data_IF_188589936917
#
_entry.id   IF_188589936917
#
_cell.length_a   1.000
_cell.length_b   1.000
_cell.length_c   1.000
_cell.angle_alpha   90.00
_cell.angle_beta   90.00
_cell.angle_gamma   90.00
#
_symmetry.space_group_name_H-M   'P 1'
#
loop_
_entity.id
_entity.type
_entity.pdbx_description
1 polymer ?
#
# COMPACT_ATOMS: atom_id res chain seq x y z
N UNK A 1 -21.49 14.11 28.32
CA UNK A 1 -21.80 12.47 27.54
C UNK A 1 -22.72 13.14 26.66
N UNK A 2 -22.08 13.34 25.71
CA UNK A 2 -23.25 13.79 24.49
C UNK A 2 -23.72 12.62 23.56
N UNK A 3 -24.54 12.84 22.92
CA UNK A 3 -25.00 11.81 22.01
C UNK A 3 -24.64 11.89 20.72
N UNK A 4 -25.25 10.66 19.85
CA UNK A 4 -24.27 10.83 18.24
C UNK A 4 -24.96 11.61 17.87
N UNK A 5 -26.27 12.48 17.62
CA UNK A 5 -26.92 13.25 17.12
C UNK A 5 -26.63 14.56 17.01
N UNK A 6 -25.64 15.32 18.19
CA UNK A 6 -25.35 16.37 18.85
C UNK A 6 -23.81 16.62 18.17
N UNK A 7 -22.74 15.34 17.75
CA UNK A 7 -22.03 15.23 17.25
C UNK A 7 -21.89 15.59 15.81
N UNK A 8 -20.78 16.56 15.01
CA UNK A 8 -20.54 16.72 13.81
C UNK A 8 -19.52 15.21 13.23
N UNK A 9 -20.04 15.09 12.11
CA UNK A 9 -18.99 14.02 11.45
C UNK A 9 -17.72 14.73 11.18
N UNK A 10 -16.46 14.18 11.39
CA UNK A 10 -15.50 15.19 11.24
C UNK A 10 -15.03 15.38 10.02
N UNK A 11 -15.29 14.09 8.99
CA UNK A 11 -15.06 14.27 7.58
C UNK A 11 -15.99 14.80 6.76
N UNK A 12 -17.40 14.82 6.47
CA UNK A 12 -17.86 15.69 5.53
C UNK A 12 -18.16 17.00 6.22
N UNK A 13 -17.96 17.00 7.64
CA UNK A 13 -18.57 18.39 8.63
C UNK A 13 -19.68 18.97 8.45
N UNK A 14 -20.65 18.22 7.44
CA UNK A 14 -21.92 18.79 6.79
C UNK A 14 -22.99 17.67 7.77
N UNK A 15 -22.44 16.32 8.39
CA UNK A 15 -23.64 15.64 8.47
C UNK A 15 -23.12 15.12 9.83
N UNK A 16 -23.88 14.31 10.67
CA UNK A 16 -23.64 14.26 12.28
C UNK A 16 -23.27 12.90 12.46
N UNK A 17 -22.36 12.40 13.01
CA UNK A 17 -22.27 11.48 13.72
C UNK A 17 -22.77 10.18 13.69
N UNK A 18 -24.42 10.19 13.64
CA UNK A 18 -25.38 9.46 13.90
C UNK A 18 -25.92 8.56 12.53
N UNK A 19 -25.03 8.34 12.08
CA UNK A 19 -24.82 7.09 10.70
C UNK A 19 -23.92 6.01 10.47
N UNK A 20 -24.74 5.14 9.70
CA UNK A 20 -23.61 4.02 9.18
C UNK A 20 -22.50 4.58 8.03
N UNK A 21 -21.67 4.25 8.15
CA UNK A 21 -20.50 4.50 7.69
C UNK A 21 -20.75 3.75 5.79
N UNK A 22 -20.69 4.06 4.38
CA UNK A 22 -20.71 3.57 3.38
C UNK A 22 -19.65 3.49 2.99
N UNK A 23 -18.71 2.89 2.30
CA UNK A 23 -17.24 2.65 1.50
C UNK A 23 -17.74 2.16 0.46
N UNK A 24 -16.99 2.98 -0.22
CA UNK A 24 -16.66 2.59 -1.85
C UNK A 24 -15.74 1.51 -2.74
N UNK A 25 -15.18 1.89 -1.75
CA UNK A 25 -13.89 0.46 -1.46
C UNK A 25 -13.47 -0.28 -0.64
N UNK A 26 -12.66 -1.31 -1.01
CA UNK A 26 -11.79 -2.18 -0.29
C UNK A 26 -10.98 -2.12 0.60
N UNK A 27 -11.20 -2.31 2.05
CA UNK A 27 -9.87 -2.02 3.02
C UNK A 27 -9.11 -3.67 3.73
N UNK A 28 -7.90 -3.62 2.92
CA UNK A 28 -7.38 -4.89 3.98
C UNK A 28 -6.09 -4.32 4.35
N UNK A 29 -6.40 -5.43 5.46
CA UNK A 29 -5.47 -5.22 6.92
C UNK A 29 -4.87 -6.46 6.77
N UNK A 30 -3.34 -6.06 7.05
CA UNK A 30 -2.43 -7.57 7.35
C UNK A 30 -1.68 -7.10 8.34
N UNK A 31 -1.83 -8.38 9.65
CA UNK A 31 -0.84 -8.11 10.49
C UNK A 31 0.79 -8.19 10.22
N UNK A 32 1.84 -8.01 10.88
CA UNK A 32 3.51 -7.83 10.53
C UNK A 32 3.66 -8.89 11.70
N UNK A 33 4.72 -9.64 11.09
CA UNK A 33 5.65 -10.31 12.33
C UNK A 33 6.94 -10.21 12.17
N UNK A 34 7.66 -10.03 13.31
CA UNK A 34 8.99 -10.64 13.42
C UNK A 34 9.17 -12.03 13.86
N UNK A 35 8.98 -12.61 13.61
CA UNK A 35 8.89 -14.47 14.47
C UNK A 35 10.50 -15.06 14.33
N UNK A 36 10.76 -14.56 12.95
CA UNK A 36 12.21 -14.58 12.71
C UNK A 36 13.04 -14.44 13.07
N UNK A 37 13.31 -13.43 14.08
CA UNK A 37 14.23 -13.02 14.77
C UNK A 37 14.14 -13.68 16.31
N UNK A 38 12.90 -14.71 16.84
CA UNK A 38 12.95 -15.64 17.77
C UNK A 38 13.08 -17.11 17.43
N UNK A 39 14.71 -17.66 18.03
CA UNK A 39 15.22 -18.64 17.88
C UNK A 39 13.82 -19.73 18.00
N UNK A 40 13.62 -19.95 19.04
CA UNK A 40 12.80 -20.69 19.99
C UNK A 40 11.04 -20.50 19.49
N UNK A 41 10.65 -19.60 19.24
CA UNK A 41 9.35 -19.56 19.06
C UNK A 41 8.61 -20.37 17.67
N UNK A 42 7.49 -20.85 18.35
CA UNK A 42 6.66 -21.56 17.47
C UNK A 42 5.98 -20.60 16.58
N UNK A 43 6.18 -20.67 15.26
CA UNK A 43 5.90 -19.75 13.70
C UNK A 43 4.03 -19.91 13.96
N UNK A 44 3.59 -21.31 14.03
CA UNK A 44 2.09 -21.62 13.99
C UNK A 44 1.19 -20.41 14.75
N UNK A 45 0.63 -19.94 14.10
CA UNK A 45 -0.64 -19.14 14.10
C UNK A 45 -1.58 -20.03 14.77
N UNK A 46 -2.53 -18.55 15.75
CA UNK A 46 -3.79 -19.84 16.92
C UNK A 46 -4.26 -18.46 17.42
N UNK A 47 -4.90 -19.00 18.07
CA UNK A 47 -5.62 -17.22 19.37
C UNK A 47 -5.08 -16.61 20.01
N UNK A 48 -3.85 -17.06 20.23
CA UNK A 48 -2.77 -15.89 20.80
C UNK A 48 -2.16 -15.25 19.94
N UNK A 49 -2.11 -13.78 20.07
CA UNK A 49 -1.45 -12.56 19.10
C UNK A 49 -0.39 -12.68 19.24
N UNK A 50 0.79 -12.65 18.20
CA UNK A 50 1.84 -12.43 17.90
C UNK A 50 2.44 -11.76 16.79
N UNK A 51 1.50 -10.74 15.95
CA UNK A 51 2.28 -9.92 15.55
C UNK A 51 2.73 -8.32 16.05
N UNK A 52 3.34 -7.95 15.90
CA UNK A 52 3.95 -7.07 15.77
C UNK A 52 3.78 -5.53 16.00
N UNK A 53 2.90 -5.61 14.73
CA UNK A 53 2.01 -4.51 13.90
C UNK A 53 1.25 -4.57 12.77
N UNK A 54 0.77 -3.92 12.16
CA UNK A 54 -0.05 -4.16 10.83
C UNK A 54 0.06 -2.71 10.05
N UNK A 55 -0.35 -3.23 8.79
CA UNK A 55 -0.58 -2.36 7.67
C UNK A 55 -2.07 -2.43 7.75
N UNK A 56 -2.51 -0.96 6.85
CA UNK A 56 -3.52 -0.97 6.05
C UNK A 56 -3.69 -0.56 4.81
N UNK A 57 -4.17 -1.56 3.83
CA UNK A 57 -4.34 -0.93 2.50
C UNK A 57 -6.08 -0.64 2.04
N UNK A 58 -6.11 0.02 1.00
CA UNK A 58 -7.57 0.70 0.47
C UNK A 58 -7.55 0.30 -1.35
N UNK A 59 -8.07 -0.27 -1.66
CA UNK A 59 -8.30 -0.20 -3.04
C UNK A 59 -9.59 -0.38 -4.06
N UNK A 60 -10.35 -0.08 -4.89
CA UNK A 60 -11.83 -0.28 -5.47
C UNK A 60 -12.04 -2.03 -5.49
N UNK A 61 -11.01 -2.86 -5.80
CA UNK A 61 -10.85 -4.18 -5.70
C UNK A 61 -10.31 -4.83 -4.68
N UNK A 62 -10.62 -5.90 -4.43
CA UNK A 62 -9.75 -6.98 -2.89
C UNK A 62 -8.66 -7.03 -3.56
N UNK A 63 -8.09 -7.51 -4.86
CA UNK A 63 -7.22 -8.00 -5.43
C UNK A 63 -5.95 -7.08 -5.34
N UNK A 64 -6.45 -5.56 -5.65
CA UNK A 64 -5.58 -4.31 -5.92
C UNK A 64 -5.05 -4.05 -3.93
N UNK A 65 -6.24 -4.12 -3.60
CA UNK A 65 -5.71 -3.70 -1.55
C UNK A 65 -5.24 -4.70 -1.09
N UNK A 66 -5.58 -5.91 -1.54
CA UNK A 66 -4.70 -7.16 -0.57
C UNK A 66 -3.06 -7.10 -1.62
N UNK A 67 -2.49 -6.45 -2.72
CA UNK A 67 -1.44 -6.61 -2.95
C UNK A 67 -0.29 -5.43 -3.00
N UNK A 68 -1.47 -4.44 -2.30
CA UNK A 68 -1.18 -3.21 -1.72
C UNK A 68 -0.62 -3.46 -0.63
N UNK A 69 -1.23 -3.94 0.40
CA UNK A 69 -1.41 -4.80 1.82
C UNK A 69 0.31 -5.43 2.05
N UNK A 70 0.55 -6.42 0.88
CA UNK A 70 1.49 -7.00 0.57
C UNK A 70 3.05 -6.58 0.18
N UNK A 71 2.85 -5.62 0.17
CA UNK A 71 4.25 -4.60 -0.60
C UNK A 71 4.38 -3.71 0.98
N UNK A 72 3.11 -3.53 1.68
CA UNK A 72 3.27 -2.19 2.96
C UNK A 72 3.80 -3.16 3.70
N UNK A 73 3.74 -4.40 4.19
CA UNK A 73 4.30 -5.40 4.97
C UNK A 73 5.84 -5.22 4.97
N UNK A 74 6.71 -4.52 4.72
CA UNK A 74 7.93 -4.08 4.77
C UNK A 74 8.63 -5.68 4.96
N UNK A 75 8.50 -7.04 3.92
CA UNK A 75 8.93 -8.01 4.63
C UNK A 75 9.55 -8.86 2.95
N UNK A 76 10.03 -7.78 2.52
CA UNK A 76 10.82 -7.68 1.10
C UNK A 76 10.24 -8.16 -0.41
N UNK A 77 8.88 -8.51 -0.21
CA UNK A 77 8.15 -8.79 -1.24
C UNK A 77 7.19 -7.93 -1.96
N UNK A 78 7.15 -7.96 -3.27
CA UNK A 78 6.72 -6.94 -4.44
C UNK A 78 5.22 -7.20 -4.71
N UNK A 79 4.48 -8.37 -3.72
CA UNK A 79 3.02 -8.79 -3.96
C UNK A 79 2.86 -9.84 -3.03
N UNK A 80 1.60 -10.77 -3.52
CA UNK A 80 1.67 -11.68 -3.52
C UNK A 80 1.63 -13.16 -4.45
N UNK A 81 2.52 -12.39 -5.57
CA UNK A 81 3.55 -12.88 -6.95
C UNK A 81 4.37 -12.15 -7.17
N UNK A 82 4.98 -12.92 -8.20
CA UNK A 82 6.07 -12.30 -8.93
C UNK A 82 7.61 -11.30 -7.63
N UNK A 83 7.35 -12.28 -6.80
CA UNK A 83 8.63 -11.65 -5.54
C UNK A 83 10.04 -12.10 -6.48
N UNK A 84 10.73 -11.50 -5.74
CA UNK A 84 12.80 -11.74 -6.19
C UNK A 84 12.87 -13.10 -5.69
N UNK A 85 12.43 -13.22 -4.22
CA UNK A 85 12.72 -14.32 -3.46
C UNK A 85 11.69 -15.05 -3.08
N UNK A 86 11.07 -15.83 -4.33
CA UNK A 86 9.77 -16.37 -3.77
C UNK A 86 9.97 -17.37 -2.57
N UNK A 87 8.62 -17.38 -1.43
CA UNK A 87 8.67 -18.34 -0.55
C UNK A 87 8.30 -19.64 -0.67
N UNK A 88 8.59 -20.17 -1.22
CA UNK A 88 8.16 -21.99 -1.99
C UNK A 88 8.16 -22.65 -0.20
N UNK A 89 7.21 -23.60 -0.41
CA UNK A 89 6.78 -24.65 0.35
C UNK A 89 6.95 -26.04 -0.12
N UNK A 90 7.95 -26.55 1.07
CA UNK A 90 8.00 -28.10 0.58
C UNK A 90 6.40 -29.08 0.56
N UNK A 91 6.49 -29.08 1.93
CA UNK A 91 5.01 -29.42 2.37
C UNK A 91 3.49 -28.39 2.13
N UNK A 92 3.30 -28.57 0.90
CA UNK A 92 2.09 -27.38 0.60
C UNK A 92 0.96 -28.12 1.76
N UNK A 93 0.29 -29.12 1.89
CA UNK A 93 -0.98 -29.57 2.88
C UNK A 93 -0.79 -29.10 3.79
N UNK A 94 0.64 -29.33 4.48
CA UNK A 94 1.03 -28.75 5.69
C UNK A 94 1.23 -26.95 6.21
N UNK A 95 1.36 -26.03 5.31
CA UNK A 95 1.70 -25.33 4.96
C UNK A 95 -0.04 -24.20 5.24
N UNK A 96 -1.06 -25.09 4.41
CA UNK A 96 -1.94 -24.91 4.13
C UNK A 96 -3.26 -24.81 5.19
N UNK A 97 -3.07 -26.44 5.93
CA UNK A 97 -3.77 -26.72 7.21
C UNK A 97 -3.10 -25.97 8.49
N UNK A 98 -2.11 -25.57 8.50
CA UNK A 98 -1.02 -24.91 9.93
C UNK A 98 -0.72 -23.58 9.46
N UNK A 99 -1.71 -22.61 9.91
CA UNK A 99 -1.43 -21.32 9.56
C UNK A 99 -0.32 -20.71 9.71
N UNK A 100 0.77 -20.31 9.09
CA UNK A 100 2.07 -19.44 9.87
C UNK A 100 1.70 -17.73 8.86
N UNK A 101 2.67 -17.00 9.37
CA UNK A 101 2.53 -15.44 8.77
C UNK A 101 2.67 -15.67 7.21
N UNK A 102 3.46 -17.11 7.06
CA UNK A 102 3.72 -17.08 5.08
C UNK A 102 2.54 -17.60 4.46
N UNK A 103 1.40 -17.98 5.00
CA UNK A 103 0.35 -19.11 4.82
C UNK A 103 -0.45 -17.97 3.23
N UNK A 104 -0.63 -17.14 3.57
CA UNK A 104 -0.76 -16.29 1.84
C UNK A 104 -0.37 -16.81 0.54
N UNK A 105 0.93 -16.90 1.08
CA UNK A 105 2.05 -17.22 -0.17
C UNK A 105 2.03 -18.84 -0.31
N UNK A 106 1.58 -19.85 0.67
CA UNK A 106 1.50 -21.07 0.32
C UNK A 106 -0.11 -21.60 -0.52
N UNK A 107 -0.78 -20.28 -0.60
CA UNK A 107 -2.45 -20.32 -1.05
C UNK A 107 -2.08 -20.06 -2.60
N UNK A 108 -1.00 -19.08 -2.32
CA UNK A 108 -0.52 -18.54 -4.33
C UNK A 108 0.19 -19.81 -5.03
N UNK A 109 1.02 -20.80 -3.77
CA UNK A 109 2.00 -21.77 -4.89
C UNK A 109 0.70 -22.42 -4.69
N UNK A 110 0.01 -23.23 -4.13
CA UNK A 110 -1.04 -23.89 -4.50
C UNK A 110 -2.04 -24.08 -5.78
N UNK A 111 -2.52 -22.33 -5.82
CA UNK A 111 -2.99 -22.15 -7.04
C UNK A 111 -1.95 -22.47 -8.79
N UNK A 112 -0.57 -21.67 -8.06
CA UNK A 112 0.10 -21.78 -9.51
C UNK A 112 0.10 -23.65 -9.42
N UNK A 113 0.41 -24.02 -8.76
CA UNK A 113 0.13 -25.77 -9.04
C UNK A 113 -0.69 -26.29 -8.93
N UNK A 114 -1.82 -25.66 -9.35
CA UNK A 114 -3.12 -26.46 -10.12
C UNK A 114 -3.99 -26.92 -9.48
N UNK A 115 -4.12 -26.64 -7.84
CA UNK A 115 -5.28 -26.76 -6.80
C UNK A 115 -6.22 -26.13 -7.24
N UNK A 116 -7.23 -27.06 -7.28
CA UNK A 116 -8.96 -26.36 -7.08
C UNK A 116 -9.14 -25.60 -5.89
N UNK A 117 -10.08 -24.89 -5.97
CA UNK A 117 -10.35 -23.70 -5.01
C UNK A 117 -10.79 -24.31 -3.76
N UNK A 118 -11.93 -25.58 -4.27
CA UNK A 118 -12.24 -26.44 -2.88
C UNK A 118 -11.16 -27.38 -2.34
N UNK A 119 -10.43 -27.61 -3.02
CA UNK A 119 -9.68 -28.24 -2.33
C UNK A 119 -8.44 -27.13 -1.23
N UNK A 120 -8.24 -26.37 -1.64
CA UNK A 120 -7.52 -25.19 -0.97
C UNK A 120 -8.53 -24.65 -0.16
N UNK A 121 -10.07 -24.65 0.11
CA UNK A 121 -10.40 -24.37 0.91
C UNK A 121 -10.84 -25.00 2.11
N UNK A 122 -10.93 -26.58 1.54
CA UNK A 122 -11.14 -27.59 2.50
C UNK A 122 -10.04 -27.79 3.59
N UNK A 123 -9.02 -27.08 3.51
CA UNK A 123 -7.36 -27.48 4.00
C UNK A 123 -7.49 -26.15 4.88
N UNK A 124 -7.89 -24.44 3.92
CA UNK A 124 -7.38 -23.48 4.83
C UNK A 124 -8.68 -22.78 5.69
N UNK A 125 -9.97 -23.10 5.24
CA UNK A 125 -11.05 -22.69 5.57
C UNK A 125 -11.14 -20.93 5.20
N UNK A 126 -10.58 -20.84 4.39
CA UNK A 126 -10.79 -19.28 3.62
C UNK A 126 -11.85 -19.68 2.75
N UNK A 127 -12.91 -18.55 2.98
CA UNK A 127 -13.56 -18.61 1.91
C UNK A 127 -13.23 -18.44 0.59
N UNK A 128 -14.46 -19.20 -0.48
CA UNK A 128 -14.04 -19.92 -1.58
C UNK A 128 -13.77 -17.88 -2.59
N UNK A 129 -14.91 -17.05 -2.32
CA UNK A 129 -14.60 -15.96 -2.77
C UNK A 129 -13.12 -15.23 -2.62
N UNK A 130 -12.36 -15.11 -1.52
CA UNK A 130 -11.23 -14.89 -1.61
C UNK A 130 -9.86 -15.67 -2.24
N UNK A 131 -10.45 -16.79 -2.84
CA UNK A 131 -9.25 -17.85 -2.99
C UNK A 131 -9.21 -17.48 -4.59
N UNK A 132 -11.21 -17.43 -5.15
CA UNK A 132 -11.20 -16.45 -6.36
C UNK A 132 -10.73 -15.66 -7.30
N UNK A 133 -10.43 -14.33 -5.79
CA UNK A 133 -9.90 -13.17 -6.31
C UNK A 133 -8.57 -13.69 -6.24
N UNK A 134 -7.57 -14.37 -5.71
CA UNK A 134 -6.48 -14.30 -5.62
C UNK A 134 -5.90 -15.42 -6.63
N UNK A 135 -6.77 -16.17 -7.24
CA UNK A 135 -6.47 -16.81 -8.44
C UNK A 135 -6.74 -15.76 -9.74
N UNK A 136 -7.71 -14.36 -9.63
CA UNK A 136 -7.60 -13.76 -10.55
C UNK A 136 -6.37 -13.17 -10.73
N UNK A 137 -5.45 -12.60 -9.63
CA UNK A 137 -4.04 -12.17 -9.62
C UNK A 137 -3.03 -13.34 -10.37
N UNK A 138 -3.48 -14.69 -9.88
CA UNK A 138 -2.41 -15.82 -10.50
C UNK A 138 -2.57 -16.22 -12.01
N UNK A 139 -3.78 -15.66 -12.54
CA UNK A 139 -4.06 -15.79 -14.03
C UNK A 139 -3.72 -14.78 -14.63
N UNK A 140 -3.67 -13.28 -14.21
CA UNK A 140 -2.96 -12.24 -14.81
C UNK A 140 -1.72 -12.71 -14.83
N UNK A 141 -1.14 -12.60 -13.51
CA UNK A 141 0.56 -12.97 -13.95
C UNK A 141 0.90 -14.19 -15.06
N UNK A 142 -0.06 -15.39 -15.43
CA UNK A 142 0.25 -15.96 -15.99
C UNK A 142 0.11 -15.37 -17.74
N UNK A 143 -0.97 -14.24 -17.71
CA UNK A 143 -1.23 -13.84 -18.94
C UNK A 143 -0.26 -13.06 -19.49
N UNK A 144 0.53 -12.36 -18.54
CA UNK A 144 1.75 -11.14 -18.95
C UNK A 144 2.90 -12.20 -18.92
N UNK A 145 2.96 -13.45 -18.44
CA UNK A 145 4.21 -14.31 -18.90
C UNK A 145 4.09 -14.70 -20.32
N UNK A 146 3.04 -14.59 -21.22
CA UNK A 146 3.61 -15.13 -22.33
C UNK A 146 3.26 -13.96 -23.13
N UNK A 147 3.72 -12.83 -22.83
CA UNK A 147 4.00 -11.79 -23.14
C UNK A 147 5.43 -10.76 -23.10
N UNK A 148 5.80 -9.92 -24.07
CA UNK A 148 6.77 -8.79 -23.91
C UNK A 148 6.55 -7.47 -23.72
N UNK A 149 7.48 -6.90 -22.97
CA UNK A 149 7.24 -5.49 -22.57
C UNK A 149 7.31 -4.83 -24.28
N UNK A 150 7.57 -5.32 -25.54
CA UNK A 150 7.41 -4.53 -26.64
C UNK A 150 5.78 -5.27 -27.33
N UNK A 151 5.34 -6.54 -26.58
CA UNK A 151 4.06 -6.23 -26.92
C UNK A 151 3.23 -6.40 -25.96
N UNK A 152 2.99 -6.40 -25.12
CA UNK A 152 1.90 -5.87 -24.30
C UNK A 152 1.12 -4.88 -24.67
N UNK A 153 -0.03 -5.12 -24.18
CA UNK A 153 -1.20 -4.03 -24.88
C UNK A 153 -2.04 -3.52 -23.88
N UNK A 154 -2.21 -2.47 -24.06
CA UNK A 154 -2.99 -1.36 -23.26
C UNK A 154 -3.76 -1.98 -21.90
N UNK A 155 -4.66 -3.43 -22.55
CA UNK A 155 -5.99 -3.40 -21.60
C UNK A 155 -5.24 -4.55 -20.72
N UNK A 156 -4.23 -5.59 -20.81
CA UNK A 156 -3.83 -6.21 -20.10
C UNK A 156 -2.98 -5.63 -18.93
N UNK A 157 -2.06 -4.65 -19.33
CA UNK A 157 -1.36 -3.67 -18.23
C UNK A 157 -2.52 -2.76 -17.44
N UNK A 158 -3.65 -2.34 -18.00
CA UNK A 158 -4.17 -1.67 -17.73
C UNK A 158 -4.92 -2.32 -16.42
N UNK A 159 -5.43 -3.84 -16.64
CA UNK A 159 -6.15 -4.80 -16.35
C UNK A 159 -4.88 -5.18 -14.42
N UNK A 160 -4.04 -5.18 -15.29
CA UNK A 160 -2.76 -5.78 -14.43
C UNK A 160 -2.79 -4.48 -13.19
N UNK A 161 -2.59 -3.30 -13.51
CA UNK A 161 -2.73 -2.56 -12.55
C UNK A 161 -4.10 -2.28 -11.58
N UNK A 162 -4.91 -2.23 -12.19
CA UNK A 162 -6.20 -2.48 -11.68
C UNK A 162 -6.90 -3.63 -10.59
N UNK A 163 -5.71 -4.69 -10.77
CA UNK A 163 -5.74 -5.86 -9.89
C UNK A 163 -4.33 -5.81 -8.43
N UNK A 164 -3.92 -4.27 -8.94
CA UNK A 164 -2.63 -4.02 -7.76
C UNK A 164 -1.28 -4.76 -8.10
N UNK A 165 -1.36 -5.26 -9.00
CA UNK A 165 0.36 -5.20 -9.61
C UNK A 165 1.60 -3.86 -9.58
N UNK A 166 2.55 -3.83 -9.05
CA UNK A 166 3.27 -2.87 -9.12
C UNK A 166 4.04 -2.89 -10.17
N UNK A 167 4.60 -1.62 -10.96
CA UNK A 167 5.71 -1.71 -11.73
C UNK A 167 6.83 -2.60 -11.82
N UNK A 168 7.29 -3.04 -10.93
CA UNK A 168 8.14 -4.14 -9.83
C UNK A 168 7.96 -5.37 -10.37
N UNK A 169 7.05 -5.83 -9.86
CA UNK A 169 6.21 -7.20 -10.52
C UNK A 169 5.92 -7.57 -11.89
N UNK A 170 5.46 -6.41 -12.50
CA UNK A 170 5.52 -6.42 -14.35
C UNK A 170 6.85 -6.80 -15.11
N UNK A 171 7.69 -6.03 -14.21
CA UNK A 171 8.81 -5.57 -14.84
C UNK A 171 9.62 -7.28 -14.34
N UNK A 172 9.46 -7.91 -13.35
CA UNK A 172 10.31 -8.61 -13.07
C UNK A 172 9.70 -10.04 -14.11
N UNK A 173 8.04 -10.65 -14.35
CA UNK A 173 7.29 -11.18 -15.23
C UNK A 173 7.92 -10.78 -16.55
N UNK A 174 8.58 -9.78 -16.93
CA UNK A 174 8.72 -9.01 -18.33
C UNK A 174 10.07 -9.51 -18.61
N UNK A 175 10.81 -9.91 -17.23
CA UNK A 175 12.04 -9.61 -17.23
C UNK A 175 12.60 -8.17 -17.42
N UNK A 176 12.39 -6.76 -17.43
CA UNK A 176 12.74 -5.42 -17.85
C UNK A 176 13.10 -4.70 -16.69
N UNK A 177 13.41 -3.14 -16.43
CA UNK A 177 13.25 -3.03 -15.51
C UNK A 177 12.32 -2.44 -14.73
N UNK A 178 12.01 -1.56 -13.93
CA UNK A 178 10.44 -0.78 -13.63
C UNK A 178 10.67 0.41 -14.13
N UNK A 179 11.55 0.72 -14.63
CA UNK A 179 11.31 2.23 -15.34
C UNK A 179 11.12 2.23 -16.58
N UNK A 180 11.42 0.98 -17.10
CA UNK A 180 10.61 0.63 -19.06
C UNK A 180 9.05 0.44 -18.50
N UNK A 181 8.77 -0.34 -17.33
CA UNK A 181 6.66 -0.65 -17.41
C UNK A 181 6.72 0.54 -17.04
N UNK A 182 6.97 1.62 -16.19
CA UNK A 182 6.66 2.59 -15.92
C UNK A 182 6.56 4.00 -16.97
N UNK A 183 7.67 4.16 -17.89
CA UNK A 183 7.74 4.39 -19.35
C UNK A 183 6.25 4.37 -20.36
N UNK A 184 6.22 2.88 -20.47
CA UNK A 184 5.13 2.52 -21.22
C UNK A 184 3.72 2.91 -20.34
N UNK A 185 3.39 2.31 -19.02
CA UNK A 185 2.33 3.09 -18.70
C UNK A 185 2.34 4.29 -18.93
N UNK A 186 3.24 5.42 -18.67
CA UNK A 186 2.82 6.53 -18.75
C UNK A 186 2.42 6.94 -20.53
N UNK A 187 3.08 5.99 -21.33
CA UNK A 187 2.54 6.37 -22.91
C UNK A 187 1.16 5.85 -23.06
N UNK A 188 0.51 4.71 -22.48
CA UNK A 188 -0.46 4.18 -22.58
C UNK A 188 -1.56 4.75 -22.02
N UNK A 189 -1.15 5.96 -21.31
CA UNK A 189 -1.93 7.26 -19.96
C UNK A 189 -2.42 6.39 -18.88
N UNK A 190 -1.79 4.99 -18.09
CA UNK A 190 -2.33 4.28 -17.28
C UNK A 190 -1.89 5.00 -16.09
N UNK A 191 -2.77 5.68 -15.77
CA UNK A 191 -2.04 7.04 -14.39
C UNK A 191 -2.79 6.41 -13.42
N UNK A 192 -2.94 6.48 -11.56
CA UNK A 192 -3.59 6.04 -11.10
C UNK A 192 -4.19 7.36 -10.69
N UNK A 193 -5.25 7.53 -9.84
CA UNK A 193 -6.35 8.59 -9.76
C UNK A 193 -6.38 8.43 -8.12
N UNK A 194 -6.16 9.84 -7.60
CA UNK A 194 -6.85 10.23 -6.43
C UNK A 194 -8.00 9.88 -6.05
N UNK A 195 -8.37 9.19 -4.55
CA UNK A 195 -9.50 9.53 -4.40
C UNK A 195 -9.88 9.63 -2.82
N UNK A 196 -10.62 10.37 -2.65
CA UNK A 196 -11.18 10.62 -0.77
C UNK A 196 -11.56 9.39 -0.57
N UNK A 197 -11.47 9.25 0.53
CA UNK A 197 -11.91 8.82 1.88
C UNK A 197 -12.98 9.51 2.48
N UNK A 198 -14.21 9.64 2.36
CA UNK A 198 -15.40 10.47 3.12
C UNK A 198 -16.44 9.62 3.43
N UNK A 199 -16.55 8.11 3.87
CA UNK A 199 -17.34 7.43 4.74
C UNK A 199 -18.73 7.54 4.21
N UNK A 200 -19.03 8.05 3.22
CA UNK A 200 -19.94 8.46 2.33
C UNK A 200 -20.58 7.90 1.29
N UNK A 201 -19.47 7.14 1.09
CA UNK A 201 -19.60 6.32 -0.52
C UNK A 201 -19.88 7.97 -2.09
N UNK A 202 -19.12 9.22 -1.81
CA UNK A 202 -19.47 10.44 -2.82
C UNK A 202 -20.87 10.66 -2.23
N UNK A 203 -21.98 10.20 -1.27
CA UNK A 203 -22.96 11.26 -1.24
C UNK A 203 -22.63 12.17 -0.46
N UNK A 204 -21.77 12.60 -0.10
CA UNK A 204 -21.48 14.06 0.69
C UNK A 204 -19.83 14.27 0.23
N UNK A 205 -19.61 15.44 -0.34
CA UNK A 205 -18.05 16.10 -0.69
C UNK A 205 -17.77 15.87 0.78
N UNK A 206 -16.28 15.59 1.13
CA UNK A 206 -15.01 15.51 1.99
C UNK A 206 -14.46 16.66 2.14
N UNK A 207 -14.62 17.20 3.56
CA UNK A 207 -13.65 18.61 3.68
C UNK A 207 -12.10 18.19 3.96
N UNK A 208 -11.95 16.77 4.40
CA UNK A 208 -10.41 16.54 4.78
C UNK A 208 -9.78 15.47 3.76
N UNK A 209 -8.70 15.86 3.68
CA UNK A 209 -7.98 15.57 2.16
C UNK A 209 -7.20 13.85 3.02
N UNK A 210 -8.02 13.05 3.02
CA UNK A 210 -8.02 12.03 3.61
C UNK A 210 -7.57 10.82 1.93
N UNK A 211 -6.48 10.33 1.72
CA UNK A 211 -6.86 9.91 0.06
C UNK A 211 -5.78 8.79 0.09
N UNK A 212 -6.47 7.83 -0.50
CA UNK A 212 -5.70 7.22 -1.62
C UNK A 212 -5.26 6.97 -3.04
N UNK A 213 -4.41 5.87 -3.73
CA UNK A 213 -4.25 5.68 -5.31
C UNK A 213 -5.06 4.81 -5.66
N UNK A 214 -5.70 4.69 -6.66
CA UNK A 214 -6.29 3.48 -7.51
C UNK A 214 -6.65 3.76 -8.61
N UNK A 215 -5.99 3.02 -9.79
CA UNK A 215 -6.37 2.46 -11.14
C UNK A 215 -7.92 2.31 -11.59
N UNK A 216 -9.20 1.95 -10.62
CA UNK A 216 -10.27 1.33 -11.00
C UNK A 216 -11.16 2.86 -10.87
N UNK A 217 -10.60 4.01 -11.16
CA UNK A 217 -11.56 5.37 -11.31
C UNK A 217 -10.98 5.85 -12.95
N UNK A 218 -12.00 6.85 -13.06
CA UNK A 218 -11.53 7.26 -14.23
C UNK A 218 -11.09 9.12 -14.07
N UNK A 219 -11.34 9.76 -12.76
CA UNK A 219 -11.23 10.78 -12.34
C UNK A 219 -10.59 10.85 -11.09
N UNK A 220 -9.70 11.98 -11.17
CA UNK A 220 -8.86 12.54 -9.73
C UNK A 220 -10.20 12.73 -9.11
N UNK A 221 -10.09 12.41 -7.53
CA UNK A 221 -10.79 13.34 -6.29
C UNK A 221 -9.99 14.03 -5.67
N UNK A 222 -9.36 15.04 -5.73
CA UNK A 222 -8.35 15.94 -5.03
C UNK A 222 -7.87 17.42 -6.14
N UNK A 223 -7.79 18.41 -5.15
CA UNK A 223 -7.32 19.39 -5.76
C UNK A 223 -5.54 19.29 -5.74
N UNK A 224 -5.15 19.54 -6.67
CA UNK A 224 -3.39 19.38 -7.13
C UNK A 224 -2.75 20.55 -6.42
N UNK A 225 -3.56 21.74 -5.73
CA UNK A 225 -2.65 22.90 -5.78
C UNK A 225 -2.25 22.81 -5.14
N UNK A 226 -0.89 22.35 -4.38
CA UNK A 226 0.04 21.65 -3.33
C UNK A 226 1.54 22.01 -4.05
N UNK A 227 1.65 22.88 -4.43
CA UNK A 227 3.10 23.46 -5.47
C UNK A 227 4.10 23.82 -4.18
N UNK A 228 3.52 24.42 -3.18
CA UNK A 228 4.15 25.04 -1.93
C UNK A 228 4.34 23.88 -0.97
N UNK A 229 4.00 22.44 -1.09
CA UNK A 229 3.94 21.86 0.32
C UNK A 229 5.61 20.96 0.34
N UNK A 230 5.34 20.36 1.54
CA UNK A 230 6.66 19.48 1.71
C UNK A 230 5.75 17.95 1.25
N UNK A 231 6.51 16.69 1.23
CA UNK A 231 5.72 15.56 1.12
C UNK A 231 7.02 15.09 2.46
N UNK A 232 6.28 14.39 3.25
CA UNK A 232 7.16 13.78 4.34
C UNK A 232 6.30 12.02 4.73
N UNK A 233 7.52 11.39 4.27
CA UNK A 233 7.44 9.77 4.56
C UNK A 233 7.44 9.07 5.57
N UNK A 234 6.45 8.46 5.94
CA UNK A 234 5.95 7.85 7.23
C UNK A 234 6.75 6.79 7.41
N UNK A 235 6.58 5.84 8.49
CA UNK A 235 7.56 5.12 9.07
C UNK A 235 6.95 3.57 8.70
N UNK A 236 5.76 3.32 7.83
CA UNK A 236 4.99 2.16 7.69
C UNK A 236 4.86 1.24 8.74
N UNK A 237 5.00 -0.32 8.73
CA UNK A 237 4.39 -1.09 9.78
C UNK A 237 5.13 -0.93 10.74
N UNK A 238 4.91 -1.27 12.16
CA UNK A 238 5.65 -1.45 13.34
C UNK A 238 6.37 -2.67 13.20
N UNK A 239 7.69 -3.01 13.49
CA UNK A 239 8.52 -3.69 13.42
C UNK A 239 9.50 -4.33 14.96
N UNK A 240 10.12 -4.95 14.62
CA UNK A 240 11.10 -4.87 16.33
C UNK A 240 12.19 -3.92 15.29
N UNK A 241 12.15 -2.95 16.60
CA UNK A 241 13.50 -2.16 15.92
C UNK A 241 13.11 -1.09 15.49
N UNK A 242 11.62 -0.74 14.99
CA UNK A 242 11.10 0.33 14.09
C UNK A 242 9.63 0.56 14.72
N UNK A 243 9.34 1.01 15.42
CA UNK A 243 8.18 1.75 16.33
C UNK A 243 7.75 3.22 16.35
N UNK A 244 7.27 3.38 17.32
CA UNK A 244 6.07 4.58 17.07
C UNK A 244 7.20 5.82 17.42
N UNK A 245 8.13 5.61 18.27
CA UNK A 245 9.22 6.86 17.89
C UNK A 245 9.84 7.30 16.59
N UNK A 246 9.87 6.58 15.18
CA UNK A 246 9.65 7.29 14.20
C UNK A 246 8.20 8.32 13.83
N UNK A 247 7.31 7.63 13.98
CA UNK A 247 5.83 8.24 13.70
C UNK A 247 5.80 9.74 14.57
N UNK A 248 6.68 9.95 15.77
CA UNK A 248 6.23 10.71 16.45
C UNK A 248 7.83 11.81 16.06
N UNK A 249 8.78 11.82 15.29
CA UNK A 249 9.55 12.48 14.18
C UNK A 249 8.61 12.72 13.02
N UNK A 250 8.06 11.85 12.50
CA UNK A 250 7.27 12.21 11.11
C UNK A 250 5.92 13.23 11.70
N UNK A 251 5.09 13.02 12.79
CA UNK A 251 4.37 14.15 13.35
C UNK A 251 4.75 15.65 13.52
N UNK A 252 6.04 15.83 14.43
CA UNK A 252 6.58 16.95 14.48
C UNK A 252 7.16 17.54 13.36
N UNK A 253 7.76 16.69 12.77
CA UNK A 253 7.92 17.65 11.13
C UNK A 253 7.16 17.93 10.62
N UNK A 254 5.86 17.68 10.65
CA UNK A 254 4.64 17.66 9.78
C UNK A 254 4.17 19.06 10.70
N UNK A 255 4.44 18.59 11.53
CA UNK A 255 3.40 20.53 12.67
C UNK A 255 4.42 21.33 12.80
N UNK A 256 5.84 21.42 12.92
CA UNK A 256 6.97 22.18 12.37
C UNK A 256 7.03 22.74 11.10
N UNK A 257 6.60 22.22 9.96
CA UNK A 257 6.42 22.69 8.73
C UNK A 257 5.13 23.54 8.53
N UNK A 258 4.09 22.87 9.36
CA UNK A 258 2.68 24.08 9.39
C UNK A 258 2.88 25.10 10.18
N UNK A 259 3.76 25.18 11.45
CA UNK A 259 4.01 26.32 12.07
C UNK A 259 4.94 27.14 10.69
N UNK A 260 6.09 26.81 9.97
CA UNK A 260 6.48 27.62 9.14
C UNK A 260 5.55 27.96 8.00
N UNK A 261 4.77 27.70 7.76
CA UNK A 261 3.89 28.24 6.58
C UNK A 261 3.53 27.36 5.29
N UNK A 262 4.58 26.04 5.37
CA UNK A 262 3.98 25.45 4.36
C UNK A 262 2.97 24.16 4.47
N UNK A 263 2.45 23.15 3.61
CA UNK A 263 1.31 22.84 3.11
C UNK A 263 2.17 21.29 3.62
N UNK A 264 1.36 20.38 4.36
CA UNK A 264 2.39 19.36 4.58
C UNK A 264 1.29 18.23 3.70
N UNK A 265 2.07 17.25 3.46
CA UNK A 265 1.16 16.20 2.63
C UNK A 265 2.39 14.80 3.31
N UNK A 266 1.50 14.23 3.81
CA UNK A 266 1.74 12.65 4.66
C UNK A 266 1.78 11.44 3.55
N UNK A 267 2.72 10.58 3.58
CA UNK A 267 2.66 9.42 2.94
C UNK A 267 2.62 7.85 3.75
N UNK A 268 2.09 7.61 4.25
CA UNK A 268 2.15 6.33 5.18
C UNK A 268 1.13 5.10 5.43
N UNK A 269 1.29 4.03 5.77
CA UNK A 269 0.07 2.83 5.36
C UNK A 269 0.06 2.03 7.08
N UNK A 270 0.38 2.74 8.21
CA UNK A 270 -0.03 2.03 9.10
C UNK A 270 -1.28 2.58 10.31
N UNK A 271 -2.16 2.10 10.14
CA UNK A 271 -3.53 2.39 10.71
C UNK A 271 -3.10 2.79 12.12
N UNK A 272 -2.18 2.38 12.78
CA UNK A 272 -1.88 2.58 14.73
C UNK A 272 -1.61 3.80 14.92
N UNK A 273 -1.31 4.59 14.02
CA UNK A 273 -0.02 5.83 13.77
C UNK A 273 -0.73 7.33 13.76
N UNK A 274 -0.74 8.59 14.68
CA UNK A 274 -1.24 9.40 14.46
C UNK A 274 -0.96 10.48 13.46
N UNK A 275 0.69 9.78 12.79
CA UNK A 275 0.35 10.64 11.37
C UNK A 275 -0.34 10.02 10.49
N UNK A 276 -1.32 9.04 10.37
CA UNK A 276 -2.01 8.63 9.69
C UNK A 276 -3.98 8.79 10.13
N UNK A 277 -3.50 9.84 10.95
CA UNK A 277 -5.24 10.36 11.59
C UNK A 277 -4.76 12.04 10.37
N UNK A 278 -6.24 12.62 9.90
CA UNK A 278 -6.10 12.96 8.38
C UNK A 278 -6.34 14.59 8.98
N UNK A 279 -6.08 14.88 10.65
CA UNK A 279 -5.91 16.47 11.17
C UNK A 279 -4.23 16.51 10.92
N UNK A 280 -3.81 15.46 10.91
CA UNK A 280 -1.93 15.97 11.06
C UNK A 280 -1.54 16.26 10.09
N UNK A 281 -2.14 16.51 8.67
CA UNK A 281 -1.57 17.05 7.53
C UNK A 281 -2.06 17.79 6.75
N UNK A 282 -1.97 18.45 5.66
CA UNK A 282 -2.89 19.23 4.61
C UNK A 282 -3.87 18.07 3.78
N UNK A 283 -2.79 16.97 3.26
CA UNK A 283 -3.36 15.82 2.84
C UNK A 283 -2.45 14.60 3.36
N UNK A 284 -3.05 13.64 3.63
CA UNK A 284 -2.68 12.13 4.42
C UNK A 284 -3.19 11.21 2.35
N UNK A 285 -1.71 10.88 2.26
CA UNK A 285 -2.13 9.63 1.62
C UNK A 285 -2.31 8.43 2.40
N UNK A 286 -3.04 7.38 2.27
CA UNK A 286 -2.95 6.08 2.90
C UNK A 286 -2.08 5.22 1.81
N UNK A 287 -1.05 5.23 1.48
CA UNK A 287 -0.19 4.60 0.94
C UNK A 287 1.19 3.90 0.84
N UNK A 288 1.90 3.29 0.26
CA UNK A 288 2.58 1.88 0.56
C UNK A 288 3.85 3.30 0.17
N UNK A 289 4.95 3.02 1.17
CA UNK A 289 5.77 3.66 0.61
C UNK A 289 7.36 2.98 -0.06
N UNK A 290 6.84 3.09 -1.78
CA UNK A 290 7.78 2.63 -2.57
C UNK A 290 8.00 3.63 -3.50
N UNK A 291 8.91 3.59 -4.66
CA UNK A 291 9.35 4.45 -5.50
C UNK A 291 8.20 4.94 -6.34
N UNK A 292 6.97 4.37 -6.94
CA UNK A 292 6.48 3.82 -7.50
C UNK A 292 5.08 4.56 -6.83
N UNK A 293 5.00 4.66 -5.93
CA UNK A 293 3.73 5.61 -5.46
C UNK A 293 4.57 7.13 -5.14
N UNK A 294 6.05 7.34 -4.56
CA UNK A 294 6.22 8.48 -4.52
C UNK A 294 6.23 9.55 -5.30
N UNK A 295 6.78 8.61 -6.75
CA UNK A 295 6.57 9.17 -7.71
C UNK A 295 5.62 9.70 -8.03
N UNK A 296 4.37 8.86 -8.65
CA UNK A 296 3.12 9.06 -8.60
C UNK A 296 2.37 10.43 -8.26
N UNK A 297 2.53 10.42 -6.96
CA UNK A 297 1.94 11.87 -5.91
C UNK A 297 3.18 12.70 -6.35
N UNK A 298 3.99 12.88 -6.31
CA UNK A 298 5.10 13.77 -6.32
C UNK A 298 5.00 14.12 -7.84
N UNK A 299 4.72 13.24 -8.70
CA UNK A 299 4.44 14.19 -10.18
C UNK A 299 3.20 14.54 -10.38
N UNK A 300 2.02 14.62 -9.66
CA UNK A 300 1.06 15.24 -9.23
C UNK A 300 0.92 16.26 -8.33
N UNK A 301 1.68 16.80 -7.53
CA UNK A 301 1.04 17.78 -6.62
C UNK A 301 2.39 18.81 -6.79
N UNK A 302 3.89 18.36 -7.56
CA UNK A 302 5.04 19.37 -7.58
C UNK A 302 4.94 20.23 -6.38
N UNK A 303 5.53 18.91 -5.53
CA UNK A 303 5.83 19.78 -4.24
C UNK A 303 7.16 20.00 -3.86
N UNK A 304 7.56 21.22 -3.09
CA UNK A 304 8.99 21.73 -2.93
C UNK A 304 10.13 20.76 -2.81
N UNK A 305 9.86 19.35 -2.41
CA UNK A 305 10.68 18.46 -1.78
C UNK A 305 10.25 17.47 -0.97
N UNK A 306 10.76 16.62 -0.73
CA UNK A 306 10.49 15.11 0.35
C UNK A 306 11.60 14.91 1.34
N UNK A 307 11.04 14.60 3.05
CA UNK A 307 11.98 14.80 3.48
C UNK A 307 11.54 13.12 3.85
N UNK A 308 12.60 12.26 4.13
CA UNK A 308 12.72 10.87 4.43
C UNK A 308 13.26 10.62 5.54
N UNK A 309 13.96 11.49 6.39
CA UNK A 309 14.94 11.15 7.22
C UNK A 309 13.84 11.09 8.69
N UNK A 310 13.11 10.99 8.32
CA UNK A 310 12.33 10.83 9.87
C UNK A 310 11.38 9.44 10.15
N UNK A 311 11.03 8.71 9.02
CA UNK A 311 10.53 7.55 9.20
C UNK A 311 10.70 6.26 9.19
N UNK A 312 12.33 6.42 9.23
CA UNK A 312 13.17 5.24 10.01
C UNK A 312 13.72 4.74 8.50
N UNK A 313 13.82 3.59 8.64
CA UNK A 313 14.32 2.56 7.50
C UNK A 313 14.19 2.61 5.88
N UNK A 314 12.71 2.55 6.27
CA UNK A 314 12.16 1.93 4.86
C UNK A 314 11.46 3.22 3.96
N UNK A 315 11.78 4.35 4.54
CA UNK A 315 11.90 5.52 3.42
C UNK A 315 13.33 5.94 3.30
N UNK A 316 14.59 5.77 4.43
CA UNK A 316 15.50 5.73 4.08
C UNK A 316 16.07 5.02 3.19
N UNK A 317 15.66 3.54 2.85
CA UNK A 317 16.01 2.85 1.90
C UNK A 317 15.65 3.24 0.76
N UNK A 318 15.01 4.36 0.31
CA UNK A 318 14.28 4.41 -0.95
C UNK A 318 15.17 6.11 -1.55
N UNK A 319 16.17 6.61 -0.03
CA UNK A 319 16.87 7.67 -0.65
C UNK A 319 17.67 7.57 -2.43
N UNK A 320 18.27 7.23 -2.64
CA UNK A 320 19.02 6.70 -4.15
C UNK A 320 17.97 6.67 -5.30
N UNK A 321 16.71 5.84 -4.79
CA UNK A 321 16.38 5.70 -5.97
C UNK A 321 15.19 6.83 -6.35
N UNK A 322 14.96 7.38 -5.27
CA UNK A 322 14.51 8.76 -5.57
C UNK A 322 14.70 9.71 -6.37
N UNK A 323 16.04 9.68 -5.24
CA UNK A 323 17.10 10.73 -5.98
C UNK A 323 17.57 10.98 -7.36
N UNK A 324 17.39 9.40 -8.14
CA UNK A 324 18.02 8.84 -9.24
C UNK A 324 16.27 9.09 -10.22
N UNK A 325 15.20 8.80 -9.55
CA UNK A 325 14.21 9.76 -10.70
C UNK A 325 13.79 10.81 -10.44
N UNK A 326 15.04 11.68 -10.15
CA UNK A 326 14.46 13.22 -10.29
C UNK A 326 13.82 13.63 -9.16
N UNK A 327 13.50 12.93 -7.83
CA UNK A 327 12.63 13.67 -6.77
C UNK A 327 13.66 14.35 -6.07
N UNK A 328 13.20 15.49 -5.55
CA UNK A 328 14.23 15.93 -4.98
C UNK A 328 13.71 16.19 -3.89
N UNK A 329 14.81 15.36 -2.44
CA UNK A 329 15.10 15.40 -1.39
C UNK A 329 15.83 16.31 -0.39
N UNK A 330 14.83 16.53 0.73
CA UNK A 330 15.21 17.39 1.48
C UNK A 330 16.79 17.11 2.77
N UNK A 331 17.17 18.05 3.44
CA UNK A 331 18.16 17.67 4.59
C UNK A 331 19.38 17.05 4.09
N UNK A 332 19.69 16.12 4.62
CA UNK A 332 21.00 15.45 3.76
C UNK A 332 21.08 14.39 2.41
N UNK A 333 21.64 15.30 1.85
CA UNK A 333 21.69 14.61 0.61
C UNK A 333 21.91 12.81 0.48
N UNK A 334 21.24 12.46 -0.58
CA UNK A 334 20.95 10.99 -0.27
C UNK A 334 22.26 10.18 -1.28
N UNK A 335 23.64 10.88 -1.35
CA UNK A 335 25.34 10.33 -1.55
C UNK A 335 25.74 10.38 -0.21
N UNK A 336 25.29 10.90 0.67
CA UNK A 336 25.73 11.09 2.38
C UNK A 336 25.26 9.44 2.87
N UNK A 337 24.21 9.78 2.47
CA UNK A 337 23.58 8.41 3.39
C UNK A 337 24.07 6.86 2.91
N UNK A 338 24.20 6.50 1.51
CA UNK A 338 25.11 5.71 0.94
C UNK A 338 26.52 5.29 1.72
#
# INVERSE_FOLDING_TARGET
GYVLHELPNSITKSTKAFFEPALDYVVVKMPRWDLKKFRMVKRKLGSSMKSVGEVMSIGRKFEEALQKALRMLDIGVNGITANQNDIIFDDLESALKEPTEERIFAVAQALKSGYSIDHIHNLTHINKWFLHKINNIINTEKRIKEVFIKTIDKDLLKSAKQLGFSDKQIALILKCSEDEVYKLRYKYEIKPKVQHIDTLAAEFPAKTNYLYLTYSCDDDDFDFNYNKSVVILGSGPYRIGSSVEFDWCCVITGQTLRKEGYKTVMINCNPETVSTDYDESDALFFEEITLETVREIYNKIHPLGVVISMGGQTPNNLAVKLYEAGIYILGTSPKDID
#
